data_IF_907843175356
#
_entry.id   IF_907843175356
#
_cell.length_a   1.000
_cell.length_b   1.000
_cell.length_c   1.000
_cell.angle_alpha   90.00
_cell.angle_beta   90.00
_cell.angle_gamma   90.00
#
_symmetry.space_group_name_H-M   'P 1'
#
loop_
_entity.id
_entity.type
_entity.pdbx_description
1 polymer ?
#
# COMPACT_ATOMS: atom_id res chain seq x y z
N UNK A 1 -19.15 0.25 12.40
CA UNK A 1 -17.93 0.65 11.73
C UNK A 1 -17.67 -0.35 10.43
N UNK A 2 -17.59 -1.53 11.32
CA UNK A 2 -17.25 -2.79 10.34
C UNK A 2 -18.17 -3.16 9.04
N UNK A 3 -19.56 -2.98 9.00
CA UNK A 3 -20.07 -3.01 7.60
C UNK A 3 -19.58 -1.90 6.69
N UNK A 4 -19.54 -0.52 7.03
CA UNK A 4 -19.00 0.20 6.18
C UNK A 4 -17.96 -0.05 5.55
N UNK A 5 -16.88 -0.61 6.47
CA UNK A 5 -15.23 -1.26 6.16
C UNK A 5 -15.81 -2.51 4.82
N UNK A 6 -16.76 -3.40 5.34
CA UNK A 6 -16.66 -4.12 4.36
C UNK A 6 -17.93 -3.83 3.17
N UNK A 7 -18.89 -3.04 3.23
CA UNK A 7 -19.07 -2.23 2.17
C UNK A 7 -18.53 -1.96 1.18
N UNK A 8 -17.07 -1.12 1.66
CA UNK A 8 -15.48 -0.47 1.03
C UNK A 8 -15.18 -1.44 0.38
N UNK A 9 -15.13 -2.18 1.14
CA UNK A 9 -14.13 -3.55 0.52
C UNK A 9 -14.65 -4.53 -0.39
N UNK A 10 -15.59 -4.77 -0.21
CA UNK A 10 -16.63 -4.94 -1.69
C UNK A 10 -16.42 -4.45 -2.95
N UNK A 11 -16.92 -2.93 -3.09
CA UNK A 11 -17.00 -2.29 -3.72
C UNK A 11 -15.59 -2.10 -4.68
N UNK A 12 -14.41 -1.97 -3.81
CA UNK A 12 -12.79 -2.37 -4.35
C UNK A 12 -13.11 -3.68 -4.77
N UNK A 13 -13.14 -4.40 -4.74
CA UNK A 13 -13.17 -5.63 -5.24
C UNK A 13 -14.06 -6.27 -6.65
N UNK A 14 -15.26 -5.99 -6.41
CA UNK A 14 -16.29 -5.48 -7.42
C UNK A 14 -15.43 -4.46 -9.17
N UNK A 15 -15.22 -3.52 -8.19
CA UNK A 15 -14.01 -2.61 -9.37
C UNK A 15 -13.32 -3.28 -9.91
N UNK A 16 -12.68 -3.84 -9.40
CA UNK A 16 -11.48 -4.83 -10.20
C UNK A 16 -11.68 -5.51 -10.64
N UNK A 17 -13.35 -6.58 -10.60
CA UNK A 17 -13.51 -7.42 -11.58
C UNK A 17 -14.65 -6.84 -12.75
N UNK A 18 -13.85 -5.75 -12.82
CA UNK A 18 -15.08 -4.47 -13.84
C UNK A 18 -16.83 -4.78 -13.74
N UNK A 19 -16.95 -4.54 -12.15
CA UNK A 19 -18.41 -4.72 -12.10
C UNK A 19 -18.97 -3.38 -12.14
N UNK A 20 -19.45 -2.63 -12.46
CA UNK A 20 -20.12 -1.43 -11.87
C UNK A 20 -21.36 -1.38 -10.94
N UNK A 21 -20.31 -0.26 -10.20
CA UNK A 21 -21.11 0.03 -8.77
C UNK A 21 -21.38 0.96 -8.68
N UNK A 22 -22.18 1.49 -8.27
CA UNK A 22 -22.48 2.94 -7.06
C UNK A 22 -21.46 3.64 -6.79
N UNK A 23 -20.72 3.41 -6.21
CA UNK A 23 -19.26 3.65 -5.90
C UNK A 23 -18.09 3.41 -6.71
N UNK A 24 -17.42 4.25 -7.33
CA UNK A 24 -15.99 4.02 -8.01
C UNK A 24 -14.83 3.71 -6.44
N UNK A 25 -14.52 2.57 -7.29
CA UNK A 25 -13.36 2.26 -6.18
C UNK A 25 -12.57 2.93 -5.45
N UNK A 26 -11.92 4.02 -6.16
CA UNK A 26 -11.09 5.46 -6.16
C UNK A 26 -11.92 5.69 -4.50
N UNK A 27 -13.17 6.02 -4.62
CA UNK A 27 -13.81 6.39 -3.34
C UNK A 27 -14.36 5.93 -2.27
N UNK A 28 -14.06 4.42 -3.00
CA UNK A 28 -14.26 3.43 -2.03
C UNK A 28 -13.21 3.50 -0.57
N UNK A 29 -11.96 3.55 -1.61
CA UNK A 29 -10.53 3.35 -0.88
C UNK A 29 -10.54 4.73 0.16
N UNK A 30 -10.88 5.45 -0.52
CA UNK A 30 -10.76 6.76 0.47
C UNK A 30 -11.89 6.93 1.19
N UNK A 31 -13.00 6.68 1.40
CA UNK A 31 -14.29 6.59 2.48
C UNK A 31 -13.36 5.04 3.88
N UNK A 32 -12.97 4.01 2.90
CA UNK A 32 -12.12 3.18 3.78
C UNK A 32 -11.13 3.90 4.99
N UNK A 33 -10.48 4.77 3.75
CA UNK A 33 -9.07 5.54 4.49
C UNK A 33 -9.37 6.41 6.09
N UNK A 34 -10.63 7.06 5.62
CA UNK A 34 -11.15 8.27 6.53
C UNK A 34 -12.16 7.37 8.57
N UNK A 35 -12.66 6.84 7.64
CA UNK A 35 -13.12 5.73 8.52
C UNK A 35 -11.84 4.99 9.25
N UNK A 36 -10.97 4.16 8.59
CA UNK A 36 -9.76 3.83 9.84
C UNK A 36 -8.73 5.18 10.50
N UNK A 37 -8.98 6.47 9.79
CA UNK A 37 -8.60 7.16 10.73
C UNK A 37 -9.24 7.81 11.98
N UNK A 38 -10.58 8.00 11.97
CA UNK A 38 -11.37 7.89 12.75
C UNK A 38 -11.47 7.30 13.96
N UNK A 39 -11.41 6.35 13.46
CA UNK A 39 -11.49 4.36 14.50
C UNK A 39 -10.06 4.73 14.79
N UNK A 40 -8.92 4.78 14.62
CA UNK A 40 -7.22 4.85 15.08
C UNK A 40 -7.59 6.12 16.26
N UNK A 41 -8.16 7.45 15.92
CA UNK A 41 -8.14 8.44 16.76
C UNK A 41 -9.12 8.25 18.03
N UNK A 42 -10.37 7.11 17.94
CA UNK A 42 -11.23 6.95 18.94
C UNK A 42 -10.32 5.60 19.51
N UNK A 43 -9.51 4.57 19.44
CA UNK A 43 -9.02 3.82 19.55
C UNK A 43 -7.63 4.27 20.78
N UNK A 44 -7.21 5.15 20.34
CA UNK A 44 -5.55 5.68 20.83
C UNK A 44 -6.06 6.33 22.29
N UNK A 45 -7.29 7.17 21.99
CA UNK A 45 -7.66 8.18 22.77
C UNK A 45 -8.44 7.20 23.85
N UNK A 46 -9.13 6.23 23.53
CA UNK A 46 -9.94 6.18 24.74
C UNK A 46 -9.22 4.38 25.55
N UNK A 47 -8.17 3.51 24.40
CA UNK A 47 -7.57 2.45 24.78
C UNK A 47 -6.40 2.41 25.34
N UNK A 48 -5.62 3.35 24.19
CA UNK A 48 -4.23 3.34 24.17
C UNK A 48 -3.50 4.77 24.17
N UNK A 49 -4.79 5.55 25.33
CA UNK A 49 -3.97 6.88 25.38
C UNK A 49 -2.59 7.39 26.01
N UNK A 50 -1.55 6.38 26.71
CA UNK A 50 -0.09 6.42 26.91
C UNK A 50 0.35 5.88 25.98
N UNK A 51 1.80 6.66 26.25
CA UNK A 51 3.11 6.48 25.08
C UNK A 51 3.69 4.54 25.68
N UNK A 52 3.64 4.44 26.78
CA UNK A 52 3.95 3.40 26.81
C UNK A 52 3.21 2.19 26.51
N UNK A 53 1.96 2.63 25.97
CA UNK A 53 0.96 1.34 25.09
C UNK A 53 1.27 1.23 23.59
N UNK A 54 2.11 1.92 22.98
CA UNK A 54 2.35 2.32 21.47
C UNK A 54 2.72 0.48 21.38
N UNK A 55 3.83 0.24 22.00
CA UNK A 55 4.16 -1.19 21.81
C UNK A 55 3.15 -1.89 21.46
N UNK A 56 2.43 -2.04 22.66
CA UNK A 56 0.72 -3.17 22.42
C UNK A 56 0.16 -2.75 21.44
N UNK A 57 -0.18 -1.72 20.92
CA UNK A 57 -0.86 -0.91 19.96
C UNK A 57 -0.75 -1.52 18.31
N UNK A 58 0.90 -1.15 18.18
CA UNK A 58 1.89 -1.76 17.06
C UNK A 58 1.40 -3.28 16.98
N UNK A 59 2.00 -4.38 17.91
CA UNK A 59 2.11 -5.80 17.67
C UNK A 59 0.14 -6.03 17.64
N UNK A 60 -1.06 -5.32 18.14
CA UNK A 60 -2.21 -5.82 18.02
C UNK A 60 -2.54 -5.64 16.29
N UNK A 61 -2.13 -4.05 15.64
CA UNK A 61 -2.40 -4.11 14.19
C UNK A 61 -1.52 -4.93 13.37
N UNK A 62 -0.34 -5.14 13.86
CA UNK A 62 0.24 -6.35 12.83
C UNK A 62 -0.08 -7.31 12.95
N UNK A 63 -0.54 -8.05 13.78
CA UNK A 63 -1.08 -9.65 14.27
C UNK A 63 -2.10 -9.35 13.25
N UNK A 64 -3.04 -8.25 13.22
CA UNK A 64 -4.33 -8.41 12.75
C UNK A 64 -4.17 -8.48 10.92
N UNK A 65 -3.23 -7.91 10.99
CA UNK A 65 -3.23 -7.51 8.82
C UNK A 65 -2.15 -8.65 8.54
N UNK A 66 -1.07 -8.73 9.25
CA UNK A 66 -0.20 -9.63 8.16
C UNK A 66 -0.68 -11.08 8.14
N UNK A 67 -1.12 -11.56 9.38
CA UNK A 67 -1.65 -13.33 8.86
C UNK A 67 -2.41 -13.20 7.76
N UNK A 68 -3.32 -12.73 7.95
CA UNK A 68 -4.31 -12.11 6.33
C UNK A 68 -3.42 -12.25 5.58
N UNK A 69 -2.75 -11.23 5.32
CA UNK A 69 -1.47 -11.00 4.00
C UNK A 69 -0.96 -12.28 3.45
N UNK A 70 -0.28 -12.90 4.46
CA UNK A 70 0.91 -14.11 4.46
C UNK A 70 -0.41 -15.31 3.77
N UNK A 71 -1.35 -15.23 4.26
CA UNK A 71 -2.03 -16.05 3.95
C UNK A 71 -2.52 -16.02 2.21
N UNK A 72 -2.59 -15.02 2.33
CA UNK A 72 -3.34 -14.52 0.50
C UNK A 72 -2.27 -14.55 -0.21
N UNK A 73 -0.47 -14.12 0.27
CA UNK A 73 -0.06 -14.28 -0.28
C UNK A 73 0.83 -15.86 -0.85
N UNK A 74 0.88 -16.40 0.49
CA UNK A 74 0.57 -18.03 0.17
C UNK A 74 0.32 -18.17 -0.95
N UNK A 75 -1.40 -18.23 -1.06
CA UNK A 75 -2.39 -19.04 -2.25
C UNK A 75 -1.73 -18.14 -3.57
N UNK A 76 -1.30 -16.86 -3.07
CA UNK A 76 -1.03 -16.23 -4.53
C UNK A 76 0.31 -16.95 -5.60
N UNK A 77 1.24 -17.22 -4.42
CA UNK A 77 2.44 -17.65 -5.10
C UNK A 77 2.30 -19.49 -5.33
N UNK A 78 0.70 -20.26 -4.25
CA UNK A 78 1.17 -21.66 -5.05
C UNK A 78 0.42 -21.23 -6.46
N UNK A 79 -0.72 -20.31 -6.72
CA UNK A 79 -1.53 -20.63 -7.90
C UNK A 79 -0.56 -19.85 -9.18
N UNK A 80 0.59 -19.39 -8.89
CA UNK A 80 1.64 -18.57 -9.71
C UNK A 80 2.08 -19.96 -10.30
N UNK A 81 2.80 -20.35 -9.50
CA UNK A 81 3.58 -22.11 -9.86
C UNK A 81 2.94 -22.94 -10.56
N UNK A 82 1.37 -23.02 -10.36
CA UNK A 82 0.91 -23.81 -10.89
C UNK A 82 0.68 -23.55 -12.42
N UNK A 83 0.43 -21.94 -12.85
CA UNK A 83 0.49 -21.43 -14.14
C UNK A 83 1.56 -21.37 -14.55
N UNK A 84 2.63 -21.04 -13.80
CA UNK A 84 4.28 -21.30 -14.66
C UNK A 84 4.56 -22.49 -15.02
N UNK A 85 4.19 -23.54 -14.53
CA UNK A 85 3.90 -25.11 -14.89
C UNK A 85 3.29 -25.58 -16.08
N UNK A 86 2.27 -24.64 -16.49
CA UNK A 86 0.94 -24.83 -17.55
C UNK A 86 1.53 -24.23 -18.86
N UNK A 87 2.87 -22.88 -18.36
CA UNK A 87 3.28 -22.14 -19.53
C UNK A 87 2.71 -20.95 -19.44
N UNK A 88 1.79 -20.61 -18.64
CA UNK A 88 0.85 -19.30 -18.25
C UNK A 88 1.91 -18.58 -18.27
N UNK A 89 3.21 -17.90 -18.55
CA UNK A 89 3.97 -16.78 -18.04
C UNK A 89 3.40 -15.68 -18.18
N UNK A 90 2.71 -15.28 -18.69
CA UNK A 90 2.37 -13.63 -18.96
C UNK A 90 1.27 -12.98 -18.04
N UNK A 91 1.34 -13.53 -17.11
CA UNK A 91 0.04 -12.93 -16.19
C UNK A 91 0.76 -11.77 -15.23
N UNK A 92 0.18 -10.81 -14.84
CA UNK A 92 0.14 -9.36 -14.90
C UNK A 92 1.11 -9.47 -13.24
N UNK A 93 -0.02 -10.50 -12.57
CA UNK A 93 0.80 -10.77 -10.55
C UNK A 93 2.33 -11.76 -10.39
N UNK A 94 2.72 -12.18 -11.55
CA UNK A 94 3.44 -13.51 -11.20
C UNK A 94 5.03 -12.92 -11.89
N UNK A 95 5.19 -11.98 -12.11
CA UNK A 95 6.56 -11.62 -12.61
C UNK A 95 7.36 -11.72 -11.37
N UNK A 96 6.94 -12.30 -10.67
CA UNK A 96 8.27 -12.43 -8.99
C UNK A 96 8.89 -13.88 -9.70
N UNK A 97 8.39 -14.39 -10.43
CA UNK A 97 8.87 -15.85 -11.22
C UNK A 97 9.84 -15.29 -12.05
N UNK A 98 9.89 -14.35 -13.05
CA UNK A 98 10.68 -13.72 -14.33
C UNK A 98 11.36 -12.99 -13.71
N UNK A 99 11.97 -12.98 -12.36
CA UNK A 99 12.86 -12.10 -12.03
C UNK A 99 14.15 -11.91 -12.85
N UNK A 100 14.82 -10.41 -12.88
CA UNK A 100 15.52 -10.30 -13.87
C UNK A 100 16.99 -11.25 -13.40
N UNK A 101 17.52 -11.56 -14.15
CA UNK A 101 19.02 -12.72 -14.11
C UNK A 101 19.89 -11.67 -13.31
N UNK A 102 20.19 -10.04 -13.99
CA UNK A 102 20.44 -9.38 -13.25
C UNK A 102 20.60 -8.23 -12.39
N UNK A 103 19.50 -8.91 -11.73
CA UNK A 103 19.10 -8.01 -10.31
C UNK A 103 20.65 -8.01 -9.18
N UNK A 104 20.46 -6.76 -8.65
CA UNK A 104 21.53 -6.81 -7.40
C UNK A 104 20.94 -7.42 -6.10
N UNK A 105 22.29 -7.74 -5.66
CA UNK A 105 21.32 -8.22 -4.12
C UNK A 105 20.72 -7.47 -3.42
N UNK A 106 20.82 -5.85 -3.25
CA UNK A 106 19.79 -5.05 -2.84
C UNK A 106 18.86 -4.91 -3.41
N UNK A 107 18.22 -5.13 -4.59
CA UNK A 107 16.87 -5.61 -5.05
C UNK A 107 16.19 -6.69 -5.15
N UNK A 108 17.21 -8.02 -4.99
CA UNK A 108 16.66 -9.05 -3.87
C UNK A 108 16.20 -8.61 -2.76
N UNK A 109 17.15 -8.10 -1.50
CA UNK A 109 16.53 -7.79 -0.41
C UNK A 109 15.82 -7.05 -0.38
N UNK A 110 15.45 -5.94 -0.65
CA UNK A 110 14.31 -5.26 -1.00
C UNK A 110 12.91 -6.36 -1.26
N UNK A 111 12.93 -7.07 -2.51
CA UNK A 111 11.92 -7.87 -2.23
C UNK A 111 11.45 -8.61 -1.50
N UNK A 112 12.63 -9.52 -1.03
CA UNK A 112 12.20 -10.01 0.01
C UNK A 112 11.74 -9.22 1.24
N UNK A 113 12.27 -8.34 1.59
CA UNK A 113 11.95 -7.31 3.05
C UNK A 113 10.50 -6.94 2.48
N UNK A 114 10.22 -6.57 1.76
CA UNK A 114 9.01 -6.08 1.21
C UNK A 114 7.92 -7.24 1.62
N UNK A 115 7.92 -7.94 0.89
CA UNK A 115 7.13 -9.38 0.36
C UNK A 115 6.82 -9.86 1.54
N UNK A 116 7.89 -9.87 2.62
CA UNK A 116 7.56 -10.48 4.03
C UNK A 116 6.64 -9.27 4.95
N UNK A 117 7.28 -8.15 4.93
CA UNK A 117 6.98 -7.51 5.69
C UNK A 117 5.79 -6.09 5.46
N UNK A 118 5.03 -6.37 4.07
CA UNK A 118 4.78 -5.52 2.98
C UNK A 118 4.99 -4.02 3.09
N UNK A 119 5.55 -3.12 4.65
CA UNK A 119 6.27 -2.08 4.38
C UNK A 119 7.41 -2.19 3.37
N UNK A 120 7.00 -0.43 3.20
CA UNK A 120 7.88 -0.15 1.59
C UNK A 120 7.03 -0.61 0.25
N UNK A 121 6.24 -1.66 0.27
CA UNK A 121 5.43 -1.84 -0.57
C UNK A 121 5.27 -0.82 -1.70
N UNK A 122 4.32 0.32 -0.69
CA UNK A 122 4.06 1.63 -1.82
C UNK A 122 4.97 2.27 -2.05
N UNK A 123 6.22 2.25 -1.78
CA UNK A 123 7.52 2.81 -2.78
C UNK A 123 7.79 2.28 -3.64
N UNK A 124 7.58 1.06 -3.92
CA UNK A 124 8.00 -0.13 -5.35
C UNK A 124 6.87 0.32 -5.98
N UNK A 125 6.16 0.96 -6.19
CA UNK A 125 5.55 1.70 -7.45
C UNK A 125 6.31 2.28 -7.86
N UNK A 126 7.47 3.20 -7.39
CA UNK A 126 8.30 4.66 -7.39
C UNK A 126 9.75 4.05 -7.72
N UNK A 127 9.79 3.11 -7.75
CA UNK A 127 11.14 2.27 -8.04
C UNK A 127 10.99 1.05 -9.43
N UNK A 128 12.01 1.20 -10.32
CA UNK A 128 12.09 0.28 -11.25
C UNK A 128 14.01 -0.34 -11.21
N UNK A 129 14.07 -1.80 -11.95
CA UNK A 129 14.87 -2.37 -11.74
C UNK A 129 15.80 -1.84 -12.98
N UNK A 130 17.03 -1.37 -12.36
CA UNK A 130 17.58 -0.73 -14.38
C UNK A 130 18.33 -2.48 -15.52
N UNK A 131 17.52 -2.01 -16.29
CA UNK A 131 18.25 -3.48 -17.21
C UNK A 131 19.54 -3.85 -17.12
N UNK A 132 20.41 -2.62 -17.31
CA UNK A 132 21.71 -3.02 -17.59
C UNK A 132 22.45 -3.26 -16.31
N UNK A 133 22.39 -2.19 -15.03
CA UNK A 133 22.93 -2.92 -13.79
C UNK A 133 22.51 -4.05 -12.38
N UNK A 134 21.17 -3.92 -12.83
CA UNK A 134 19.73 -5.15 -11.89
C UNK A 134 19.74 -3.90 -10.66
N UNK A 135 19.76 -2.44 -10.54
CA UNK A 135 20.05 -1.99 -9.57
C UNK A 135 18.64 -0.94 -9.20
N UNK A 136 18.02 -1.08 -7.86
CA UNK A 136 16.72 -0.49 -7.89
C UNK A 136 16.89 1.64 -8.22
N UNK A 137 16.70 2.12 -9.26
CA UNK A 137 16.22 3.52 -9.42
C UNK A 137 15.11 3.93 -8.70
N UNK A 138 15.26 5.38 -8.51
CA UNK A 138 13.99 5.82 -7.80
C UNK A 138 13.33 6.67 -9.61
N UNK A 139 11.92 6.02 -10.40
CA UNK A 139 11.35 6.71 -11.43
C UNK A 139 10.12 7.16 -11.08
N UNK A 140 9.49 8.45 -11.31
CA UNK A 140 7.97 8.72 -11.32
C UNK A 140 7.54 7.91 -12.69
N UNK A 141 7.62 7.36 -13.63
CA UNK A 141 7.00 6.83 -14.41
C UNK A 141 7.63 5.07 -14.47
N UNK A 142 7.78 4.96 -13.28
CA UNK A 142 8.60 3.33 -12.84
C UNK A 142 8.09 2.44 -14.04
N UNK A 143 6.57 2.49 -14.44
CA UNK A 143 5.21 1.42 -14.87
C UNK A 143 5.74 1.81 -16.36
N UNK A 144 5.72 2.89 -16.85
CA UNK A 144 6.12 3.36 -18.34
C UNK A 144 7.65 2.90 -18.70
N UNK A 145 8.57 3.25 -18.01
CA UNK A 145 9.82 3.12 -18.45
C UNK A 145 11.06 2.23 -18.24
N UNK A 146 10.44 0.86 -17.31
CA UNK A 146 11.30 0.11 -17.16
C UNK A 146 10.11 -1.50 -16.17
N UNK A 147 11.56 -2.12 -15.72
CA UNK A 147 10.77 -2.89 -14.87
C UNK A 147 10.28 -2.35 -13.93
N UNK A 148 8.55 -2.17 -13.50
CA UNK A 148 8.77 -1.49 -12.13
C UNK A 148 8.82 -2.83 -10.77
N UNK A 149 9.67 -1.85 -9.98
CA UNK A 149 9.70 -3.14 -8.93
C UNK A 149 8.64 -3.62 -8.50
N UNK A 150 6.86 -2.66 -8.42
CA UNK A 150 5.88 -3.39 -7.81
C UNK A 150 5.16 -4.47 -8.91
N UNK A 151 5.65 -5.09 -9.83
CA UNK A 151 4.98 -6.26 -10.07
C UNK A 151 5.69 -7.50 -9.28
N UNK A 152 6.86 -7.00 -8.81
CA UNK A 152 7.75 -8.27 -8.24
C UNK A 152 6.97 -8.39 -6.71
N UNK A 153 5.50 -8.02 -6.75
CA UNK A 153 5.21 -8.02 -4.96
C UNK A 153 3.83 -9.22 -5.23
N UNK A 154 3.96 -10.51 -4.26
CA UNK A 154 3.15 -11.86 -4.45
C UNK A 154 1.67 -10.97 -3.98
N UNK A 155 0.77 -9.97 -4.17
CA UNK A 155 0.02 -9.10 -4.18
C UNK A 155 -0.04 -8.34 -4.94
N UNK A 156 -0.65 -7.81 -5.53
CA UNK A 156 -0.99 -6.77 -6.30
C UNK A 156 -2.06 -4.82 -5.91
N UNK A 157 -2.32 -5.64 -4.60
CA UNK A 157 -3.10 -4.64 -3.42
C UNK A 157 -2.48 -4.57 -2.54
N UNK A 158 -0.91 -5.23 -2.00
CA UNK A 158 -0.59 -5.13 -0.81
C UNK A 158 0.04 -3.29 -0.76
N UNK A 159 0.47 -2.96 -1.57
CA UNK A 159 0.30 -1.55 -1.48
C UNK A 159 -0.34 -0.57 -0.31
N UNK A 160 -1.98 -0.88 -0.74
CA UNK A 160 -2.60 -0.38 0.37
C UNK A 160 -2.42 -0.71 1.85
N UNK A 161 -1.94 -2.42 2.35
CA UNK A 161 -1.25 -2.43 3.48
C UNK A 161 -0.35 -2.21 3.83
N UNK A 162 0.43 -1.76 2.90
CA UNK A 162 1.54 -0.95 3.35
C UNK A 162 1.73 0.34 3.53
N UNK A 163 0.37 1.63 3.21
CA UNK A 163 0.05 2.34 3.38
C UNK A 163 -0.74 2.52 4.67
N UNK A 164 -1.59 1.54 4.86
CA UNK A 164 -2.14 1.81 6.40
C UNK A 164 -1.19 1.17 6.96
N UNK A 165 0.30 0.34 6.92
CA UNK A 165 0.83 0.33 8.19
C UNK A 165 1.92 1.48 8.57
N UNK A 166 2.41 1.86 7.45
CA UNK A 166 2.37 3.66 7.67
C UNK A 166 1.83 4.30 8.73
N UNK A 167 0.48 4.52 8.32
CA UNK A 167 -0.17 5.68 8.98
C UNK A 167 -0.48 4.52 10.69
N UNK A 168 -0.64 3.40 10.97
CA UNK A 168 -0.53 2.90 12.08
C UNK A 168 0.91 3.51 13.01
N UNK A 169 1.75 3.45 12.32
CA UNK A 169 3.65 4.21 12.93
C UNK A 169 2.76 5.21 12.81
N UNK A 170 2.20 6.47 11.87
CA UNK A 170 2.37 7.79 12.39
C UNK A 170 1.17 7.87 13.28
N UNK A 171 0.16 7.07 13.48
CA UNK A 171 -0.84 7.99 14.29
C UNK A 171 -0.79 7.95 15.65
N UNK A 172 -0.11 7.53 16.64
CA UNK A 172 0.15 7.85 17.95
C UNK A 172 0.42 8.76 17.84
N UNK A 173 1.74 9.25 17.05
CA UNK A 173 2.44 10.73 17.30
C UNK A 173 1.28 12.10 16.62
N UNK A 174 0.72 11.09 15.98
CA UNK A 174 -0.12 12.53 15.38
C UNK A 174 -1.66 12.54 15.96
N UNK A 175 -2.32 11.48 16.32
CA UNK A 175 -3.81 11.82 16.52
C UNK A 175 -3.80 11.84 18.17
N UNK A 176 -3.12 12.30 19.09
CA UNK A 176 -3.16 12.44 20.45
C UNK A 176 -2.69 13.74 20.58
N UNK A 177 -2.11 14.13 19.54
CA UNK A 177 -1.76 16.04 19.45
C UNK A 177 -3.72 16.66 19.67
N UNK A 178 -3.10 17.92 20.08
CA UNK A 178 -4.51 18.65 20.05
C UNK A 178 -5.13 18.95 18.96
N UNK A 179 -6.27 19.14 18.53
CA UNK A 179 -6.81 19.95 17.16
C UNK A 179 -6.01 20.27 16.57
N UNK A 180 -5.43 21.73 16.91
CA UNK A 180 -4.65 22.09 15.70
C UNK A 180 -3.66 21.71 14.82
N UNK A 181 -3.22 20.49 15.50
CA UNK A 181 -2.09 19.74 14.81
C UNK A 181 -2.84 19.25 13.89
N UNK A 182 -4.24 18.50 13.82
CA UNK A 182 -4.58 17.70 13.05
C UNK A 182 -5.03 18.59 12.01
N UNK A 183 -5.49 20.26 12.22
CA UNK A 183 -5.97 20.65 11.11
C UNK A 183 -4.97 21.98 10.25
N UNK A 184 -3.45 21.56 10.90
CA UNK A 184 -2.74 21.79 10.25
C UNK A 184 -2.10 20.91 9.40
N UNK A 185 -1.68 19.49 9.81
CA UNK A 185 -1.74 18.42 8.80
C UNK A 185 -3.06 18.20 7.77
N UNK A 186 -4.17 18.61 7.75
CA UNK A 186 -5.12 18.59 6.81
C UNK A 186 -4.51 19.80 5.98
N UNK A 187 -4.30 20.90 6.11
CA UNK A 187 -3.89 22.20 5.55
C UNK A 187 -2.88 21.50 4.65
N UNK A 188 -2.11 20.95 5.26
CA UNK A 188 -0.48 20.67 4.31
C UNK A 188 -1.17 19.51 3.37
N UNK A 189 -1.48 18.50 3.64
CA UNK A 189 -1.93 17.34 2.81
C UNK A 189 -2.94 18.27 1.81
N UNK A 190 -3.91 19.19 1.55
CA UNK A 190 -4.89 19.93 0.64
C UNK A 190 -3.06 20.34 -0.40
N UNK A 191 -2.59 21.55 0.38
CA UNK A 191 -1.67 21.49 -0.13
C UNK A 191 -0.44 20.85 -1.13
N UNK A 192 -0.11 19.77 -0.46
CA UNK A 192 0.77 18.77 -1.13
C UNK A 192 0.38 17.82 -2.69
N UNK A 193 -1.24 17.78 -2.28
CA UNK A 193 -1.86 17.58 -3.56
C UNK A 193 -2.05 19.29 -4.66
N UNK A 194 -2.17 20.00 -4.26
CA UNK A 194 -2.00 21.20 -5.19
C UNK A 194 -0.66 21.71 -5.64
N UNK A 195 0.32 21.10 -5.45
CA UNK A 195 1.43 21.05 -5.63
C UNK A 195 1.63 19.77 -6.71
N UNK A 196 1.80 18.76 -6.55
CA UNK A 196 1.34 17.47 -6.81
C UNK A 196 1.06 17.89 -8.42
N UNK A 197 -0.30 18.21 -8.36
CA UNK A 197 -1.02 18.80 -10.04
C UNK A 197 -0.41 19.98 -10.34
N UNK A 198 0.31 20.94 -9.68
CA UNK A 198 1.03 21.94 -10.28
C UNK A 198 2.16 21.92 -11.19
N UNK A 199 2.60 20.33 -10.56
CA UNK A 199 4.11 20.07 -11.14
C UNK A 199 4.00 18.82 -12.24
N UNK A 200 2.89 18.56 -12.32
CA UNK A 200 2.68 17.83 -13.69
C UNK A 200 2.82 16.63 -13.16
N UNK A 201 3.04 16.23 -12.02
CA UNK A 201 3.20 14.62 -11.71
C UNK A 201 1.25 13.91 -11.41
N UNK A 202 0.63 14.11 -12.29
CA UNK A 202 -0.72 13.91 -12.61
C UNK A 202 -0.88 12.39 -12.97
N UNK A 203 0.41 11.62 -12.75
CA UNK A 203 -0.12 10.07 -13.21
C UNK A 203 -0.50 9.54 -11.69
N UNK A 204 -1.22 8.60 -12.67
CA UNK A 204 -2.26 7.96 -11.67
C UNK A 204 -1.67 7.08 -10.38
N UNK A 205 -0.52 7.00 -10.33
CA UNK A 205 0.28 6.29 -9.27
C UNK A 205 0.25 7.34 -8.33
N UNK A 206 0.87 8.74 -8.76
CA UNK A 206 1.17 9.99 -7.74
C UNK A 206 -0.42 10.37 -6.89
N UNK A 207 -1.49 10.15 -7.75
CA UNK A 207 -2.92 10.89 -7.03
C UNK A 207 -3.29 9.13 -5.90
N UNK A 208 -2.67 7.91 -6.76
CA UNK A 208 -2.93 7.33 -5.43
C UNK A 208 -2.14 6.89 -3.84
N UNK A 209 -1.01 7.54 -3.74
CA UNK A 209 -0.21 8.06 -3.27
C UNK A 209 -0.24 9.09 -2.08
N UNK A 210 -0.44 9.91 -2.55
CA UNK A 210 -0.47 11.14 -1.98
C UNK A 210 -1.99 11.42 -0.66
N UNK A 211 -2.50 10.24 -1.14
CA UNK A 211 -4.00 9.77 -1.01
C UNK A 211 -4.00 9.96 0.58
N UNK A 212 -2.78 8.98 1.51
CA UNK A 212 -2.44 9.25 2.60
C UNK A 212 -2.60 10.84 3.32
N UNK A 213 -2.79 11.59 2.77
CA UNK A 213 -2.45 12.80 2.95
C UNK A 213 -4.02 13.89 2.62
N UNK A 214 -4.73 13.05 1.96
CA UNK A 214 -6.20 13.48 1.42
C UNK A 214 -7.23 12.88 2.79
#
# INVERSE_FOLDING_TARGET
MGVLRLFFAFSVMLGHAQVDLLISPIYAVQGFYIISGFYMSFILNEKYSLPKQNVTFFKKRFMRLLPTYWLVAAISLIIAILLYKKGLTNIFFFDFLNYPDNASFLTYLYTIITNIFVIGQDISLFLGISPDSGDLFFSTAAFAECHPMARYGLSGVSWSIASEFLFYIIAPFILRHKKPYIIILFVISLFSNYIVNAIGLNDSNWRFRFFLLN
#
